data_IF_088354586266
#
_entry.id   IF_088354586266
#
_cell.length_a   1.000
_cell.length_b   1.000
_cell.length_c   1.000
_cell.angle_alpha   90.00
_cell.angle_beta   90.00
_cell.angle_gamma   90.00
#
_symmetry.space_group_name_H-M   'P 1'
#
loop_
_entity.id
_entity.type
_entity.pdbx_description
1 polymer ?
#
# COMPACT_ATOMS: atom_id res chain seq x y z
N UNK A 1 25.78 -17.41 2.57
CA UNK A 1 25.71 -16.17 3.21
C UNK A 1 24.64 -15.99 3.37
N UNK A 2 23.09 -15.76 3.78
CA UNK A 2 21.43 -15.33 3.88
C UNK A 2 22.04 -13.79 4.19
N UNK A 3 21.96 -13.04 3.45
CA UNK A 3 21.79 -11.35 4.08
C UNK A 3 20.15 -11.53 4.37
N UNK A 4 20.79 -10.98 6.00
CA UNK A 4 18.66 -10.43 6.77
C UNK A 4 19.07 -9.11 6.17
N UNK A 5 18.25 -8.43 5.21
CA UNK A 5 17.61 -6.90 5.14
C UNK A 5 17.12 -6.46 6.54
N UNK A 6 17.47 -7.02 7.66
CA UNK A 6 16.56 -5.93 9.03
C UNK A 6 16.51 -4.25 8.56
N UNK A 7 15.34 -4.00 7.06
CA UNK A 7 14.21 -3.22 7.21
C UNK A 7 13.26 -2.72 8.66
N UNK A 8 14.01 -2.10 9.63
CA UNK A 8 12.90 -1.68 10.35
C UNK A 8 12.10 -0.12 10.02
N UNK A 9 10.79 -0.43 9.57
CA UNK A 9 9.65 0.30 9.45
C UNK A 9 10.36 1.39 10.78
N UNK A 10 10.97 2.44 10.24
CA UNK A 10 10.64 3.89 11.26
C UNK A 10 9.29 3.98 11.61
N UNK A 11 8.99 4.81 13.05
CA UNK A 11 7.92 5.00 13.67
C UNK A 11 6.96 5.94 12.67
N UNK A 12 5.51 5.58 12.60
CA UNK A 12 4.69 6.70 11.76
C UNK A 12 5.07 8.60 12.30
N UNK A 13 5.59 8.57 11.30
CA UNK A 13 5.37 10.36 12.12
C UNK A 13 4.42 11.20 11.31
N UNK A 14 3.37 11.46 11.57
CA UNK A 14 2.13 12.07 11.06
C UNK A 14 2.53 13.46 10.47
N UNK A 15 3.38 14.17 10.62
CA UNK A 15 4.03 15.11 9.68
C UNK A 15 4.82 15.16 8.56
N UNK A 16 4.42 13.98 7.78
CA UNK A 16 5.33 13.74 6.83
C UNK A 16 4.35 13.45 5.42
N UNK A 17 3.57 14.05 5.11
CA UNK A 17 2.25 14.22 4.44
C UNK A 17 2.11 15.31 3.38
N UNK A 18 2.92 16.12 3.52
CA UNK A 18 3.10 17.75 2.91
C UNK A 18 3.69 17.77 2.05
N UNK A 19 4.99 17.27 1.38
CA UNK A 19 5.97 17.24 0.52
C UNK A 19 6.58 16.77 -0.01
N UNK A 20 6.43 15.28 -0.18
CA UNK A 20 7.34 14.55 -0.68
C UNK A 20 6.98 13.00 -1.16
N UNK A 21 6.29 12.90 -2.18
CA UNK A 21 5.50 11.60 -2.76
C UNK A 21 6.92 10.41 -2.95
N UNK A 22 7.18 9.55 -1.27
CA UNK A 22 7.26 9.07 -1.11
C UNK A 22 6.81 7.99 -2.53
N UNK A 23 7.63 7.49 -3.16
CA UNK A 23 7.68 6.40 -4.68
C UNK A 23 7.84 5.24 -3.70
N UNK A 24 7.88 4.77 -2.83
CA UNK A 24 7.83 3.17 -2.33
C UNK A 24 6.44 2.70 -3.03
N UNK A 25 6.88 1.55 -3.49
CA UNK A 25 5.78 0.55 -4.10
C UNK A 25 4.84 0.36 -2.79
N UNK A 26 3.57 0.39 -2.85
CA UNK A 26 2.09 0.39 -1.70
C UNK A 26 1.11 0.24 -2.26
N UNK A 27 0.40 -0.51 -1.45
CA UNK A 27 -1.26 -0.80 -1.68
C UNK A 27 -1.79 -0.27 -0.99
N UNK A 28 -2.35 0.95 -1.27
CA UNK A 28 -3.34 2.10 -0.83
C UNK A 28 -4.45 0.93 -0.72
N UNK A 29 -5.06 0.77 0.95
CA UNK A 29 -6.48 0.28 1.69
C UNK A 29 -7.87 1.06 1.44
N UNK A 30 -7.34 2.71 1.75
CA UNK A 30 -8.50 3.25 1.81
C UNK A 30 -8.25 4.54 1.93
N UNK A 31 -8.71 5.46 2.04
CA UNK A 31 -8.91 7.09 2.37
C UNK A 31 -9.80 7.09 3.53
N UNK A 32 -8.94 7.41 4.53
CA UNK A 32 -9.61 8.01 6.00
C UNK A 32 -10.08 9.35 5.39
N UNK A 33 -11.33 9.87 5.59
CA UNK A 33 -12.06 10.95 5.39
C UNK A 33 -12.43 12.10 6.17
N UNK A 34 -12.23 11.21 7.70
CA UNK A 34 -13.03 12.24 8.91
C UNK A 34 -12.24 11.33 10.13
N UNK A 35 -10.84 10.81 10.28
CA UNK A 35 -10.45 10.31 11.35
C UNK A 35 -9.83 11.26 12.24
N UNK A 36 -9.62 11.33 13.80
CA UNK A 36 -8.69 11.73 13.86
C UNK A 36 -7.81 11.18 14.56
N UNK A 37 -6.43 11.94 14.32
CA UNK A 37 -5.01 11.21 14.79
C UNK A 37 -4.93 10.26 15.34
N UNK A 38 -5.87 10.73 16.95
CA UNK A 38 -5.60 9.55 17.93
C UNK A 38 -6.36 8.46 17.54
N UNK A 39 -7.44 8.02 16.93
CA UNK A 39 -7.88 7.25 16.43
C UNK A 39 -7.01 6.14 15.49
N UNK A 40 -6.42 7.04 14.92
CA UNK A 40 -5.57 6.34 14.20
C UNK A 40 -4.42 5.57 14.49
N UNK A 41 -3.42 6.19 15.58
CA UNK A 41 -2.59 5.65 16.41
C UNK A 41 -3.46 4.70 17.00
N UNK A 42 -4.24 4.97 17.63
CA UNK A 42 -5.02 3.31 18.80
C UNK A 42 -5.17 2.52 18.00
N UNK A 43 -6.01 2.80 16.86
CA UNK A 43 -6.13 1.59 16.11
C UNK A 43 -4.64 0.54 15.54
N UNK A 44 -3.81 1.70 15.14
CA UNK A 44 -2.61 1.08 14.78
C UNK A 44 -1.85 0.28 16.03
N UNK A 45 -2.06 0.99 17.15
CA UNK A 45 -1.47 0.21 18.47
C UNK A 45 -2.09 -1.23 18.54
N UNK A 46 -3.65 -1.28 18.83
CA UNK A 46 -4.05 -2.40 18.51
C UNK A 46 -4.15 -3.39 17.88
N UNK A 47 -4.09 -3.20 16.46
CA UNK A 47 -4.02 -4.16 15.52
C UNK A 47 -2.49 -4.29 15.03
N UNK A 48 -1.72 -3.73 15.60
CA UNK A 48 0.09 -4.26 15.20
C UNK A 48 0.42 -3.53 13.72
N UNK A 49 1.94 -4.16 13.50
CA UNK A 49 2.09 -3.78 12.21
C UNK A 49 1.49 -4.88 11.65
N UNK A 50 0.59 -4.06 10.11
CA UNK A 50 0.16 -5.20 8.85
C UNK A 50 1.04 -5.89 8.25
N UNK A 51 1.26 -7.41 8.65
CA UNK A 51 2.77 -8.43 8.34
C UNK A 51 1.85 -8.61 7.30
N UNK A 52 2.06 -9.11 5.78
CA UNK A 52 2.18 -9.47 4.85
C UNK A 52 2.80 -10.89 4.36
N UNK A 53 2.01 -11.88 3.75
CA UNK A 53 3.02 -13.19 3.74
C UNK A 53 3.47 -12.64 2.45
N UNK A 54 5.18 -13.03 2.12
CA UNK A 54 5.92 -13.17 1.07
C UNK A 54 4.95 -14.30 -0.18
N UNK A 55 4.91 -13.33 -1.18
CA UNK A 55 4.61 -13.96 -2.54
C UNK A 55 5.42 -14.09 -3.59
N UNK A 56 5.87 -14.68 -4.39
CA UNK A 56 6.27 -14.18 -5.77
C UNK A 56 5.63 -13.61 -6.37
N UNK A 57 5.96 -12.58 -7.35
CA UNK A 57 5.51 -11.77 -8.54
C UNK A 57 5.46 -12.73 -9.60
N UNK A 58 4.63 -13.14 -10.49
CA UNK A 58 4.91 -13.94 -11.31
C UNK A 58 4.73 -13.29 -12.70
N UNK A 59 3.92 -12.10 -12.41
CA UNK A 59 3.42 -11.27 -13.61
C UNK A 59 2.84 -10.60 -13.59
N UNK A 60 3.07 -9.21 -14.39
CA UNK A 60 2.92 -7.23 -14.74
C UNK A 60 1.36 -7.14 -15.35
N UNK A 61 0.32 -6.43 -15.18
CA UNK A 61 -0.88 -6.01 -16.04
C UNK A 61 -0.91 -4.84 -16.22
N UNK A 62 -1.01 -4.86 -17.25
CA UNK A 62 -1.67 -3.12 -18.15
C UNK A 62 -2.75 -3.39 -17.72
N UNK A 63 -3.66 -2.53 -16.80
CA UNK A 63 -4.99 -2.20 -16.77
C UNK A 63 -5.24 -0.78 -17.23
N UNK A 64 -6.47 -0.56 -17.32
CA UNK A 64 -7.23 0.10 -17.35
C UNK A 64 -8.55 0.42 -16.04
N UNK A 65 -8.10 1.81 -15.64
CA UNK A 65 -9.22 2.01 -14.50
C UNK A 65 -10.46 2.61 -15.12
N UNK A 66 -12.00 2.35 -15.36
CA UNK A 66 -13.03 2.61 -15.49
C UNK A 66 -14.00 2.98 -14.36
N UNK A 67 -14.30 4.12 -14.04
CA UNK A 67 -15.18 4.85 -13.31
C UNK A 67 -16.39 5.25 -13.60
N UNK A 68 -17.37 4.69 -12.30
CA UNK A 68 -18.73 4.91 -12.72
C UNK A 68 -19.27 5.48 -11.75
N UNK A 69 -20.69 6.48 -11.84
CA UNK A 69 -21.11 6.84 -10.46
C UNK A 69 -21.38 5.95 -9.12
N UNK A 70 -21.28 4.85 -10.06
CA UNK A 70 -21.61 3.81 -8.73
C UNK A 70 -20.51 3.54 -8.22
N UNK A 71 -19.97 2.73 -8.94
CA UNK A 71 -18.57 1.76 -8.86
C UNK A 71 -17.10 2.13 -9.42
N UNK A 72 -16.14 1.86 -9.33
CA UNK A 72 -14.79 1.87 -10.09
C UNK A 72 -14.55 0.33 -10.15
N UNK A 73 -13.95 0.31 -11.54
CA UNK A 73 -13.64 -1.30 -11.83
C UNK A 73 -12.22 -0.92 -12.74
N UNK A 74 -11.51 -2.26 -12.87
CA UNK A 74 -10.24 -2.31 -13.58
C UNK A 74 -10.69 -3.44 -14.59
N UNK A 75 -10.21 -3.04 -15.79
CA UNK A 75 -9.80 -3.96 -17.16
C UNK A 75 -8.54 -4.39 -17.42
N UNK A 76 -7.89 -5.97 -17.36
CA UNK A 76 -7.02 -5.81 -18.27
C UNK A 76 -6.52 -5.54 -19.62
N UNK A 77 -5.66 -4.78 -19.90
CA UNK A 77 -5.61 -4.68 -21.49
C UNK A 77 -4.22 -5.77 -21.70
N UNK A 78 -3.92 -5.68 -21.01
CA UNK A 78 -2.28 -6.61 -21.25
C UNK A 78 -1.22 -7.70 -20.07
N UNK A 79 -0.57 -8.62 -20.44
CA UNK A 79 -0.14 -9.11 -19.13
C UNK A 79 1.66 -9.01 -19.93
N UNK A 80 2.30 -9.20 -18.83
CA UNK A 80 3.54 -9.38 -19.18
C UNK A 80 4.17 -10.76 -18.33
N UNK A 81 4.85 -11.44 -18.79
CA UNK A 81 5.28 -12.36 -17.99
C UNK A 81 6.62 -12.14 -17.56
N UNK A 82 7.20 -12.14 -16.16
CA UNK A 82 8.17 -12.39 -15.49
C UNK A 82 9.31 -14.09 -15.70
N UNK A 83 10.31 -13.83 -16.65
CA UNK A 83 10.92 -15.07 -17.17
C UNK A 83 11.78 -15.40 -16.11
#
# INVERSE_FOLDING_TARGET
MKKTIHQSIRSFNPRMHENDSFNLPGIRLGIALRESPERLASYFEAHGDFTSDSFMVTEYVWAQLHQTPKNSFYTVEKRFFIA
#
